data_IF_983767838170
#
_entry.id   IF_983767838170
#
_cell.length_a   1.000
_cell.length_b   1.000
_cell.length_c   1.000
_cell.angle_alpha   90.00
_cell.angle_beta   90.00
_cell.angle_gamma   90.00
#
_symmetry.space_group_name_H-M   'P 1'
#
loop_
_entity.id
_entity.type
_entity.pdbx_description
1 polymer ?
#
# COMPACT_ATOMS: atom_id res chain seq x y z
N UNK A 1 27.92 -3.14 -1.96
CA UNK A 1 27.01 -4.08 -1.89
C UNK A 1 25.75 -3.92 -2.82
N UNK A 2 26.02 -4.75 -3.78
CA UNK A 2 25.38 -4.97 -4.67
C UNK A 2 23.71 -5.79 -4.44
N UNK A 3 22.83 -5.10 -4.58
CA UNK A 3 21.39 -5.63 -4.24
C UNK A 3 20.89 -6.61 -4.98
N UNK A 4 20.29 -7.82 -4.67
CA UNK A 4 19.75 -8.76 -5.46
C UNK A 4 18.74 -8.37 -5.93
N UNK A 5 18.70 -8.54 -7.41
CA UNK A 5 17.08 -8.27 -8.77
C UNK A 5 16.20 -8.53 -7.75
N UNK A 6 15.76 -9.73 -7.16
CA UNK A 6 14.39 -9.88 -6.69
C UNK A 6 14.22 -9.21 -5.18
N UNK A 7 15.41 -8.04 -4.09
CA UNK A 7 14.98 -7.82 -3.62
C UNK A 7 14.74 -6.11 -4.28
N UNK A 8 15.17 -5.71 -5.07
CA UNK A 8 14.82 -4.31 -6.04
C UNK A 8 13.18 -4.06 -6.00
N UNK A 9 12.98 -5.36 -6.83
CA UNK A 9 11.48 -5.39 -7.46
C UNK A 9 10.25 -5.44 -5.64
N UNK A 10 10.90 -6.67 -4.80
CA UNK A 10 9.70 -6.41 -3.37
C UNK A 10 9.76 -4.72 -3.20
N UNK A 11 11.23 -4.61 -2.79
CA UNK A 11 11.54 -2.61 -2.70
C UNK A 11 10.35 -1.71 -3.90
N UNK A 12 10.80 -2.04 -4.93
CA UNK A 12 9.48 -1.04 -5.70
C UNK A 12 8.13 -1.57 -5.44
N UNK A 13 7.47 -2.71 -5.63
CA UNK A 13 6.36 -2.71 -4.77
C UNK A 13 6.15 -2.55 -3.23
N UNK A 14 6.85 -2.43 -2.65
CA UNK A 14 6.48 -2.20 -1.23
C UNK A 14 6.43 -0.44 -1.19
N UNK A 15 7.28 0.13 -1.87
CA UNK A 15 7.46 1.74 -1.96
C UNK A 15 6.10 2.40 -2.64
N UNK A 16 5.46 1.67 -3.91
CA UNK A 16 4.45 2.20 -4.65
C UNK A 16 3.19 2.28 -3.71
N UNK A 17 3.41 0.95 -2.98
CA UNK A 17 2.21 0.46 -2.07
C UNK A 17 2.31 1.16 -1.61
N UNK A 18 3.48 2.04 -0.29
CA UNK A 18 3.21 3.17 0.52
C UNK A 18 3.08 4.16 0.55
N UNK A 19 3.16 4.68 -0.94
CA UNK A 19 2.37 5.84 -1.04
C UNK A 19 1.11 5.87 -1.65
N UNK A 20 0.43 4.79 -2.39
CA UNK A 20 -0.59 4.22 -2.56
C UNK A 20 -1.21 4.44 -0.97
N UNK A 21 -1.06 4.15 -0.26
CA UNK A 21 -1.62 3.63 1.43
C UNK A 21 -1.73 5.17 1.77
N UNK A 22 -0.73 5.62 1.55
CA UNK A 22 -0.81 6.90 2.21
C UNK A 22 -1.78 7.99 1.54
N UNK A 23 -1.27 7.61 0.34
CA UNK A 23 -2.90 7.82 -0.66
C UNK A 23 -4.23 8.16 -0.65
N UNK A 24 -4.63 6.83 -0.49
CA UNK A 24 -5.90 6.67 -0.14
C UNK A 24 -6.34 6.93 1.44
N UNK A 25 -5.42 6.77 2.53
CA UNK A 25 -5.47 6.54 3.91
C UNK A 25 -6.06 8.83 4.02
N UNK A 26 -5.24 9.35 3.27
CA UNK A 26 -5.44 10.72 3.03
C UNK A 26 -6.07 11.30 2.30
N UNK A 27 -6.77 10.72 1.16
CA UNK A 27 -7.71 11.47 0.04
C UNK A 27 -8.69 10.70 0.14
N UNK A 28 -9.20 9.59 0.82
CA UNK A 28 -10.43 8.72 0.59
C UNK A 28 -11.90 9.18 1.76
N UNK A 29 -11.76 9.75 2.83
CA UNK A 29 -12.59 10.67 3.17
C UNK A 29 -13.05 11.92 2.44
N UNK A 30 -12.53 12.83 0.90
CA UNK A 30 -12.90 13.27 0.16
C UNK A 30 -13.35 12.91 -0.77
N UNK A 31 -13.00 11.63 -1.21
CA UNK A 31 -13.50 10.87 -2.60
C UNK A 31 -15.01 10.09 -2.17
N UNK A 32 -15.37 9.60 -0.91
CA UNK A 32 -16.41 9.17 -0.25
C UNK A 32 -17.05 9.79 1.00
N UNK A 33 -17.75 11.03 0.74
CA UNK A 33 -18.26 11.85 2.14
C UNK A 33 -19.21 11.17 2.81
N UNK A 34 -19.83 10.35 1.79
CA UNK A 34 -21.42 10.01 2.21
C UNK A 34 -21.07 8.72 2.87
N UNK A 35 -20.48 7.84 2.76
CA UNK A 35 -19.67 6.29 3.39
C UNK A 35 -19.17 6.59 4.68
N UNK A 36 -18.21 7.95 4.76
CA UNK A 36 -17.46 8.28 5.90
C UNK A 36 -17.76 9.11 6.76
N UNK A 37 -18.59 8.73 7.89
CA UNK A 37 -19.20 9.49 8.95
C UNK A 37 -18.03 10.77 9.49
N UNK A 38 -18.08 12.07 9.09
CA UNK A 38 -17.31 13.02 9.40
C UNK A 38 -16.87 13.21 11.36
N UNK A 39 -17.64 12.41 11.73
CA UNK A 39 -17.57 12.55 13.32
C UNK A 39 -16.83 11.47 14.14
N UNK A 40 -16.50 10.69 13.73
CA UNK A 40 -15.73 9.33 13.68
C UNK A 40 -14.11 10.11 13.64
N UNK A 41 -13.65 10.23 13.00
CA UNK A 41 -12.42 11.20 12.65
C UNK A 41 -12.20 12.59 13.43
N UNK A 42 -13.22 13.38 14.00
CA UNK A 42 -13.06 14.30 14.90
C UNK A 42 -12.31 13.82 15.81
N UNK A 43 -11.99 12.72 16.65
CA UNK A 43 -11.60 12.18 17.77
C UNK A 43 -10.37 11.35 17.25
N UNK A 44 -10.01 11.02 15.98
CA UNK A 44 -8.76 10.49 15.60
C UNK A 44 -7.76 11.32 15.16
N UNK A 45 -7.75 12.65 14.85
CA UNK A 45 -6.69 13.24 14.03
C UNK A 45 -4.99 13.47 14.95
N UNK A 46 -4.87 13.73 16.01
CA UNK A 46 -3.93 13.54 16.96
C UNK A 46 -3.31 11.97 16.69
N UNK A 47 -4.36 10.87 16.03
CA UNK A 47 -4.04 9.55 16.00
C UNK A 47 -3.66 8.71 14.68
N UNK A 48 -4.12 10.00 13.57
CA UNK A 48 -3.72 9.47 12.39
C UNK A 48 -2.54 8.95 11.40
N UNK A 49 -1.54 9.54 12.17
CA UNK A 49 -0.26 8.92 11.50
C UNK A 49 0.01 7.79 12.41
N UNK A 50 0.03 7.68 13.66
CA UNK A 50 -0.16 6.13 14.42
C UNK A 50 -0.68 4.83 13.55
N UNK A 51 -2.03 5.68 13.33
CA UNK A 51 -2.98 4.36 12.49
C UNK A 51 -2.51 4.23 11.03
N UNK A 52 -2.09 5.08 10.36
CA UNK A 52 -1.28 4.94 9.56
C UNK A 52 0.32 4.04 9.57
N UNK A 53 0.68 4.42 10.47
CA UNK A 53 1.78 3.41 10.63
C UNK A 53 1.71 1.74 11.06
N UNK A 54 1.24 1.87 11.77
CA UNK A 54 0.35 0.38 11.77
C UNK A 54 -0.41 -0.45 10.85
N UNK A 55 -1.08 0.47 9.71
CA UNK A 55 -2.15 -0.12 8.81
C UNK A 55 -0.69 -0.44 7.99
N UNK A 56 0.62 0.54 7.99
CA UNK A 56 1.63 0.10 6.97
C UNK A 56 2.30 -1.02 7.04
N UNK A 57 2.34 -1.27 8.83
CA UNK A 57 3.34 -2.24 8.99
C UNK A 57 3.06 -3.43 9.08
N UNK A 58 1.17 -3.90 8.86
CA UNK A 58 0.54 -4.71 8.57
C UNK A 58 0.42 -4.91 7.31
N UNK A 59 0.51 -4.36 5.94
CA UNK A 59 0.10 -3.92 4.92
C UNK A 59 1.74 -4.61 3.99
N UNK A 60 2.94 -4.08 4.94
CA UNK A 60 4.19 -4.30 4.42
C UNK A 60 4.59 -5.70 3.41
N UNK A 61 4.50 -6.72 4.30
CA UNK A 61 4.58 -8.38 4.14
C UNK A 61 3.87 -8.44 3.02
N UNK A 62 2.73 -7.83 2.59
CA UNK A 62 1.96 -8.13 1.75
C UNK A 62 2.43 -7.56 0.20
N UNK A 63 2.77 -6.12 0.80
CA UNK A 63 3.10 -5.50 -0.31
C UNK A 63 4.88 -5.96 -0.71
N UNK A 64 5.45 -6.62 -0.33
CA UNK A 64 6.70 -7.09 -0.07
C UNK A 64 6.90 -8.32 -1.44
N UNK A 65 5.57 -9.46 -0.54
CA UNK A 65 5.07 -10.37 -1.61
C UNK A 65 4.35 -10.09 -2.94
N UNK A 66 3.78 -8.62 -3.14
CA UNK A 66 3.26 -8.64 -4.26
C UNK A 66 4.57 -7.83 -5.37
N UNK A 67 5.71 -7.46 -4.71
CA UNK A 67 6.31 -6.94 -5.22
C UNK A 67 7.39 -8.30 -6.22
N UNK A 68 7.74 -9.22 -5.17
CA UNK A 68 7.88 -10.07 -5.34
C UNK A 68 7.51 -11.03 -6.69
N UNK A 69 6.39 -11.72 -6.23
CA UNK A 69 5.38 -11.92 -7.19
C UNK A 69 5.77 -10.93 -8.49
N UNK A 70 5.23 -10.11 -8.64
CA UNK A 70 5.79 -9.10 -9.50
C UNK A 70 6.85 -9.22 -10.62
N UNK A 71 7.61 -9.35 -10.05
CA UNK A 71 9.44 -10.03 -10.44
C UNK A 71 9.45 -11.02 -11.27
N UNK A 72 8.59 -12.06 -11.39
CA UNK A 72 7.67 -13.49 -11.59
C UNK A 72 7.49 -13.60 -13.46
N UNK A 73 6.86 -12.08 -13.35
CA UNK A 73 5.64 -11.94 -14.69
C UNK A 73 7.46 -12.20 -16.01
N UNK A 74 7.03 -13.10 -16.80
CA UNK A 74 7.75 -12.87 -18.24
C UNK A 74 8.88 -11.57 -18.44
N UNK A 75 9.94 -11.67 -18.88
CA UNK A 75 10.81 -10.31 -19.32
C UNK A 75 10.29 -10.00 -20.91
N UNK A 76 9.30 -9.95 -21.39
CA UNK A 76 8.99 -9.89 -22.66
C UNK A 76 9.55 -8.45 -23.11
N UNK A 77 9.03 -7.27 -22.61
CA UNK A 77 9.61 -6.21 -22.57
C UNK A 77 10.16 -5.18 -21.34
N UNK A 78 11.36 -6.37 -21.05
CA UNK A 78 12.71 -5.96 -20.41
C UNK A 78 12.68 -5.51 -18.62
N UNK A 79 13.83 -4.92 -18.04
CA UNK A 79 13.74 -4.54 -16.82
C UNK A 79 12.58 -3.47 -16.52
N UNK A 80 12.05 -2.29 -17.16
CA UNK A 80 11.04 -1.23 -16.73
C UNK A 80 9.90 -1.99 -16.28
N UNK A 81 9.55 -2.87 -17.56
CA UNK A 81 8.17 -3.71 -16.98
C UNK A 81 8.17 -4.84 -15.90
N UNK A 82 9.01 -5.33 -15.92
CA UNK A 82 9.27 -6.23 -13.99
C UNK A 82 9.08 -4.86 -13.30
N UNK A 83 9.46 -3.73 -12.92
CA UNK A 83 9.15 -2.85 -12.22
C UNK A 83 7.88 -2.42 -12.17
N UNK A 84 7.33 -2.24 -12.85
CA UNK A 84 5.88 -2.17 -12.94
C UNK A 84 5.21 -2.97 -12.74
N UNK A 85 5.02 -3.97 -13.19
CA UNK A 85 4.41 -5.19 -12.65
C UNK A 85 4.76 -5.62 -10.86
N UNK A 86 5.85 -5.47 -10.50
CA UNK A 86 6.27 -5.75 -9.40
C UNK A 86 5.39 -4.13 -8.61
N UNK A 87 5.78 -3.39 -8.79
CA UNK A 87 4.66 -1.86 -8.42
C UNK A 87 3.09 -2.42 -8.45
N UNK A 88 2.59 -3.20 -9.56
CA UNK A 88 1.00 -2.95 -9.47
C UNK A 88 0.88 -4.43 -8.52
N UNK A 89 1.74 -5.49 -8.76
CA UNK A 89 0.90 -7.00 -7.58
C UNK A 89 1.73 -6.13 -6.36
N UNK A 90 2.04 -5.35 -5.88
CA UNK A 90 2.98 -4.95 -4.65
C UNK A 90 1.45 -4.43 -4.12
N UNK A 91 0.86 -3.06 -4.91
CA UNK A 91 -0.22 -2.47 -4.52
C UNK A 91 -1.58 -3.45 -4.51
N UNK A 92 -1.90 -4.25 -5.37
CA UNK A 92 -3.01 -5.33 -5.34
C UNK A 92 -2.81 -6.22 -4.00
N UNK A 93 -1.71 -6.47 -3.51
CA UNK A 93 -1.69 -7.78 -2.66
C UNK A 93 -1.63 -6.60 -1.06
N UNK A 94 -1.33 -5.54 -1.17
CA UNK A 94 -1.39 -4.04 -0.16
C UNK A 94 -2.51 -3.89 0.34
N UNK A 95 -3.01 -3.53 -0.51
CA UNK A 95 -4.69 -2.36 -0.36
C UNK A 95 -5.75 -3.07 0.20
N UNK A 96 -5.93 -4.25 -0.07
CA UNK A 96 -7.09 -5.29 0.45
C UNK A 96 -6.51 -4.79 1.92
N UNK A 97 -5.70 -5.42 2.51
CA UNK A 97 -5.10 -4.95 4.00
C UNK A 97 -5.22 -3.60 4.71
N UNK A 98 -4.75 -2.66 3.83
CA UNK A 98 -4.40 -1.46 3.91
C UNK A 98 -5.68 -0.81 4.75
N UNK A 99 -7.18 -1.03 3.67
CA UNK A 99 -8.50 -0.29 3.01
C UNK A 99 -8.70 -1.32 4.24
N UNK A 100 -8.84 -2.56 4.92
CA UNK A 100 -9.81 -3.60 6.34
C UNK A 100 -8.68 -2.50 7.49
N UNK A 101 -7.56 -2.23 7.54
CA UNK A 101 -6.93 -1.56 8.77
C UNK A 101 -7.11 -0.51 9.12
N UNK A 102 -7.37 0.49 7.70
CA UNK A 102 -7.84 1.83 8.07
C UNK A 102 -9.38 2.10 8.35
N UNK A 103 -10.25 0.75 7.98
CA UNK A 103 -11.99 0.85 8.04
C UNK A 103 -11.55 0.41 10.04
N UNK A 104 -11.16 -0.57 10.34
CA UNK A 104 -10.88 -0.97 11.55
C UNK A 104 -10.60 0.08 12.60
N UNK A 105 -9.57 1.00 12.28
CA UNK A 105 -9.29 2.06 13.35
C UNK A 105 -9.92 3.47 13.12
N UNK A 106 -10.62 3.79 11.73
CA UNK A 106 -11.40 4.74 11.34
C UNK A 106 -12.98 4.45 11.23
N UNK A 107 -13.21 3.13 11.79
CA UNK A 107 -14.94 3.11 11.56
C UNK A 107 -15.45 3.68 10.35
N UNK A 108 -15.36 3.43 9.11
CA UNK A 108 -16.01 3.16 7.96
C UNK A 108 -17.35 2.70 8.30
#
# INVERSE_FOLDING_TARGET
>A
MKIPRPMTFALTGWLVSVVAIIGVGLYWPTAFPAIVENQHYYGAGPAMPIIIGIVLLIASPAALVGGWVGSRVPREGGATEQHIMAAIMGMIFSLPFACSGLWFFTGW
#
